data_IF_624958934335
#
_entry.id   IF_624958934335
#
_cell.length_a   1.000
_cell.length_b   1.000
_cell.length_c   1.000
_cell.angle_alpha   90.00
_cell.angle_beta   90.00
_cell.angle_gamma   90.00
#
_symmetry.space_group_name_H-M   'P 1'
#
loop_
_entity.id
_entity.type
_entity.pdbx_description
1 polymer ?
#
# COMPACT_ATOMS: atom_id res chain seq x y z
N UNK A 1 17.19 24.47 32.08
CA UNK A 1 17.34 23.32 31.27
C UNK A 1 18.88 23.64 30.74
N UNK A 2 19.55 22.70 30.88
CA UNK A 2 21.15 22.71 30.18
C UNK A 2 20.98 22.44 29.07
N UNK A 3 22.14 22.86 28.61
CA UNK A 3 22.34 22.95 26.84
C UNK A 3 22.25 21.16 26.08
N UNK A 4 23.08 20.37 27.13
CA UNK A 4 23.04 19.42 27.32
C UNK A 4 21.76 18.28 27.02
N UNK A 5 20.86 18.68 28.20
CA UNK A 5 19.20 18.29 27.74
C UNK A 5 18.78 17.90 26.58
N UNK A 6 18.75 19.39 26.24
CA UNK A 6 17.95 20.10 24.77
C UNK A 6 18.84 19.29 23.84
N UNK A 7 20.16 19.31 23.60
CA UNK A 7 21.16 18.84 22.52
C UNK A 7 20.19 16.99 22.43
N UNK A 8 20.22 16.60 23.62
CA UNK A 8 20.05 15.11 23.84
C UNK A 8 18.23 14.92 23.10
N UNK A 9 17.43 15.25 23.98
CA UNK A 9 16.39 15.64 23.50
C UNK A 9 16.40 15.49 21.53
N UNK A 10 16.71 16.92 21.51
CA UNK A 10 17.26 16.86 19.28
C UNK A 10 17.57 15.31 19.08
N UNK A 11 18.64 14.84 19.56
CA UNK A 11 19.26 13.65 18.89
C UNK A 11 18.07 12.33 19.02
N UNK A 12 17.34 12.30 20.44
CA UNK A 12 16.71 10.76 20.11
C UNK A 12 15.07 11.59 19.40
N UNK A 13 14.84 12.70 19.39
CA UNK A 13 13.42 13.18 18.21
C UNK A 13 13.86 12.70 17.12
N UNK A 14 15.38 12.87 16.92
CA UNK A 14 15.44 12.45 15.43
C UNK A 14 15.74 11.19 15.17
N UNK A 15 16.03 10.45 16.33
CA UNK A 15 16.26 8.92 16.04
C UNK A 15 15.05 8.32 16.29
N UNK A 16 14.12 8.89 16.90
CA UNK A 16 12.83 8.28 16.79
C UNK A 16 11.77 8.39 15.62
N UNK A 17 12.26 10.13 14.98
CA UNK A 17 11.49 10.06 13.50
C UNK A 17 11.74 8.88 12.17
N UNK A 18 13.78 9.04 12.18
CA UNK A 18 14.44 7.95 11.57
C UNK A 18 13.64 6.31 11.90
N UNK A 19 13.41 5.64 12.91
CA UNK A 19 12.60 4.58 13.42
C UNK A 19 11.02 4.75 12.61
N UNK A 20 10.22 5.30 13.00
CA UNK A 20 9.23 6.15 11.90
C UNK A 20 8.95 5.61 10.36
N UNK A 21 10.24 6.26 9.90
CA UNK A 21 10.31 6.31 8.14
C UNK A 21 10.63 4.45 8.48
N UNK A 22 11.42 3.96 8.85
CA UNK A 22 11.75 2.66 8.60
C UNK A 22 10.52 1.59 9.03
N UNK A 23 9.63 2.06 10.47
CA UNK A 23 8.38 1.24 10.17
C UNK A 23 7.32 1.36 9.41
N UNK A 24 7.07 2.32 8.72
CA UNK A 24 6.50 2.71 7.54
C UNK A 24 6.99 2.08 5.92
N UNK A 25 8.05 1.78 6.21
CA UNK A 25 8.70 1.02 4.69
C UNK A 25 8.57 -0.11 5.11
N UNK A 26 8.33 -0.75 6.19
CA UNK A 26 7.51 -2.02 6.66
C UNK A 26 6.59 -2.13 6.45
N UNK A 27 5.97 -1.35 6.99
CA UNK A 27 4.03 -1.61 6.63
C UNK A 27 3.88 -1.28 5.02
N UNK A 28 4.51 -0.62 4.27
CA UNK A 28 4.43 -0.37 2.92
C UNK A 28 4.23 -1.85 2.38
N UNK A 29 5.69 -2.26 2.39
CA UNK A 29 6.00 -3.85 2.00
C UNK A 29 4.83 -4.90 2.38
N UNK A 30 4.48 -5.02 3.21
CA UNK A 30 3.47 -5.43 3.90
C UNK A 30 2.24 -5.84 3.32
N UNK A 31 1.84 -4.04 3.16
CA UNK A 31 0.63 -3.96 2.03
C UNK A 31 0.53 -4.47 0.83
N UNK A 32 1.90 -4.40 0.11
CA UNK A 32 2.42 -4.68 -0.82
C UNK A 32 2.44 -5.82 -1.39
N UNK A 33 2.97 -6.97 -0.44
CA UNK A 33 2.85 -8.36 -0.46
C UNK A 33 1.08 -9.38 0.05
N UNK A 34 0.70 -7.81 0.52
CA UNK A 34 -0.93 -8.73 0.82
C UNK A 34 -2.24 -8.41 -0.58
N UNK A 35 -1.34 -7.19 -1.76
CA UNK A 35 -2.20 -6.56 -2.64
C UNK A 35 -1.51 -7.48 -3.57
N UNK A 36 -0.27 -8.20 -3.69
CA UNK A 36 -0.18 -9.08 -4.45
C UNK A 36 -0.51 -10.40 -4.17
N UNK A 37 -0.63 -10.68 -3.27
CA UNK A 37 -1.34 -12.16 -3.08
C UNK A 37 -2.73 -12.27 -3.22
N UNK A 38 -3.77 -10.73 -2.98
CA UNK A 38 -4.90 -10.93 -3.56
C UNK A 38 -4.90 -10.29 -5.33
N UNK A 39 -3.87 -10.50 -5.63
CA UNK A 39 -3.73 -10.12 -6.89
C UNK A 39 -4.03 -11.81 -7.38
N UNK A 40 -2.73 -12.22 -7.16
CA UNK A 40 -2.63 -14.06 -7.40
C UNK A 40 -4.01 -14.60 -7.40
N UNK A 41 -4.34 -14.46 -5.83
CA UNK A 41 -5.73 -15.19 -5.61
C UNK A 41 -7.02 -14.92 -7.00
N UNK A 42 -7.19 -13.84 -6.84
CA UNK A 42 -8.25 -13.06 -7.64
C UNK A 42 -8.11 -13.93 -9.46
N UNK A 43 -6.26 -13.80 -9.71
CA UNK A 43 -6.45 -14.68 -11.22
C UNK A 43 -6.67 -16.30 -10.92
N UNK A 44 -5.90 -16.40 -10.01
CA UNK A 44 -6.85 -17.94 -9.50
C UNK A 44 -7.93 -18.15 -9.48
N UNK A 45 -9.01 -17.64 -9.15
CA UNK A 45 -10.72 -17.75 -9.09
C UNK A 45 -10.64 -17.66 -10.49
N UNK A 46 -10.50 -16.19 -11.39
CA UNK A 46 -10.37 -16.13 -12.60
C UNK A 46 -10.35 -17.48 -13.99
N UNK A 47 -9.29 -18.32 -13.53
CA UNK A 47 -9.25 -19.16 -14.32
C UNK A 47 -9.82 -20.38 -13.80
N UNK A 48 -9.82 -20.34 -12.42
CA UNK A 48 -11.22 -21.65 -12.30
C UNK A 48 -12.43 -21.25 -12.61
N UNK A 49 -12.97 -20.15 -12.88
CA UNK A 49 -14.67 -19.97 -13.18
C UNK A 49 -14.01 -19.76 -14.98
N UNK A 50 -13.17 -19.84 -15.66
CA UNK A 50 -13.07 -20.13 -17.38
C UNK A 50 -13.37 -21.53 -16.92
N UNK A 51 -12.14 -22.28 -16.27
CA UNK A 51 -12.62 -23.78 -16.65
C UNK A 51 -13.91 -24.36 -16.18
N UNK A 52 -14.78 -23.66 -15.21
CA UNK A 52 -15.83 -24.24 -14.50
C UNK A 52 -17.09 -23.56 -15.36
N UNK A 53 -16.77 -23.12 -16.40
CA UNK A 53 -18.01 -22.21 -17.16
C UNK A 53 -18.63 -23.17 -18.03
N UNK A 54 -18.14 -24.65 -19.25
CA UNK A 54 -18.78 -25.01 -19.68
C UNK A 54 -20.04 -25.96 -18.62
N UNK A 55 -19.69 -26.38 -17.17
CA UNK A 55 -20.70 -26.91 -16.14
C UNK A 55 -21.76 -25.94 -15.10
N UNK A 56 -21.39 -24.57 -15.36
CA UNK A 56 -21.99 -23.88 -14.84
C UNK A 56 -23.83 -23.77 -15.70
N UNK A 57 -24.84 -23.51 -14.71
CA UNK A 57 -26.27 -23.49 -15.11
C UNK A 57 -26.33 -22.75 -15.96
N UNK A 58 -25.46 -21.39 -15.76
CA UNK A 58 -25.03 -19.77 -16.99
C UNK A 58 -24.12 -19.46 -16.87
N UNK A 59 -23.52 -20.17 -18.03
CA UNK A 59 -21.76 -20.28 -18.53
C UNK A 59 -21.27 -18.69 -18.86
N UNK A 60 -22.48 -17.84 -19.18
CA UNK A 60 -21.98 -16.53 -20.14
C UNK A 60 -21.82 -15.45 -18.54
N UNK A 61 -22.64 -15.73 -17.78
CA UNK A 61 -22.37 -15.10 -16.35
C UNK A 61 -20.90 -15.39 -15.45
N UNK A 62 -20.97 -16.91 -16.10
CA UNK A 62 -19.62 -17.46 -15.27
C UNK A 62 -18.28 -16.77 -15.90
N UNK A 63 -18.32 -16.67 -17.21
CA UNK A 63 -17.37 -15.76 -18.03
C UNK A 63 -17.12 -14.35 -17.85
N UNK A 64 -18.03 -13.79 -17.95
CA UNK A 64 -18.43 -12.28 -17.43
C UNK A 64 -17.91 -12.32 -15.94
N UNK A 65 -18.08 -12.83 -14.95
CA UNK A 65 -17.17 -13.11 -13.54
C UNK A 65 -16.03 -12.76 -13.94
N UNK A 66 -15.34 -14.37 -14.37
CA UNK A 66 -14.02 -14.35 -14.68
C UNK A 66 -13.26 -13.13 -15.24
N UNK A 67 -14.03 -12.78 -16.33
CA UNK A 67 -13.27 -10.93 -16.62
C UNK A 67 -13.36 -10.34 -15.83
N UNK A 68 -14.50 -10.07 -14.83
CA UNK A 68 -14.58 -9.33 -13.45
C UNK A 68 -13.10 -9.52 -12.21
N UNK A 69 -12.76 -10.70 -12.46
CA UNK A 69 -11.64 -11.19 -11.31
C UNK A 69 -10.43 -10.87 -11.60
N UNK A 70 -10.53 -10.81 -13.23
CA UNK A 70 -9.33 -10.63 -14.01
C UNK A 70 -8.94 -8.05 -13.68
N UNK A 71 -10.12 -7.89 -14.35
CA UNK A 71 -9.78 -6.41 -13.77
C UNK A 71 -9.49 -6.18 -12.42
N UNK A 72 -10.23 -6.91 -11.56
CA UNK A 72 -9.73 -6.79 -10.30
C UNK A 72 -8.56 -6.87 -9.33
N UNK A 73 -8.15 -8.40 -10.35
CA UNK A 73 -6.22 -8.28 -10.20
C UNK A 73 -5.63 -7.83 -10.63
N UNK A 74 -5.74 -6.92 -11.92
CA UNK A 74 -5.05 -6.12 -12.31
C UNK A 74 -5.14 -4.69 -11.52
N UNK A 75 -6.12 -4.28 -10.91
CA UNK A 75 -6.38 -2.98 -9.70
C UNK A 75 -5.50 -3.35 -8.22
N UNK A 76 -5.65 -5.03 -8.15
CA UNK A 76 -5.06 -5.28 -6.75
C UNK A 76 -3.40 -5.02 -6.75
N UNK A 77 -2.77 -5.71 -7.94
CA UNK A 77 -1.34 -5.31 -8.80
C UNK A 77 -0.99 -4.34 -8.80
N UNK A 78 -2.33 -3.12 -9.56
CA UNK A 78 -1.54 -1.83 -9.71
C UNK A 78 -1.37 -1.12 -8.37
N UNK A 79 -1.86 -1.45 -7.23
CA UNK A 79 -1.61 -0.91 -5.96
C UNK A 79 -0.41 -0.72 -5.20
N UNK A 80 0.29 -2.22 -5.87
CA UNK A 80 2.15 -2.21 -5.45
C UNK A 80 2.97 -2.05 -6.48
N UNK A 81 2.38 -0.59 -7.16
CA UNK A 81 3.24 -0.06 -7.95
C UNK A 81 4.44 0.43 -7.68
N UNK A 82 5.62 0.42 -8.27
CA UNK A 82 6.55 1.29 -7.37
C UNK A 82 6.39 2.44 -6.89
N UNK A 83 6.69 3.31 -5.71
CA UNK A 83 6.41 4.86 -5.38
C UNK A 83 6.73 4.92 -4.61
N UNK A 84 7.62 6.46 -4.74
CA UNK A 84 8.49 7.61 -4.39
C UNK A 84 8.08 7.49 -2.67
N UNK A 85 9.06 6.65 -2.07
CA UNK A 85 9.39 6.32 -0.52
C UNK A 85 10.58 6.59 0.21
N UNK A 86 10.10 7.71 0.83
CA UNK A 86 11.57 7.93 1.81
C UNK A 86 12.26 7.03 2.60
N UNK A 87 13.08 7.38 2.54
CA UNK A 87 14.15 5.90 3.30
C UNK A 87 15.15 6.66 4.90
N UNK A 88 15.43 6.02 5.71
CA UNK A 88 16.37 6.37 6.72
C UNK A 88 17.13 7.12 6.44
N UNK A 89 17.58 8.04 6.99
CA UNK A 89 18.69 9.03 6.91
C UNK A 89 18.22 10.06 5.99
N UNK A 90 19.89 11.07 6.03
CA UNK A 90 19.72 11.67 5.29
C UNK A 90 21.01 11.89 4.40
N UNK A 91 21.37 12.15 3.48
CA UNK A 91 22.59 12.29 2.29
C UNK A 91 23.73 13.38 2.97
N UNK A 92 24.57 12.96 2.56
CA UNK A 92 25.92 13.92 3.55
C UNK A 92 25.74 15.35 2.60
N UNK A 93 25.22 15.62 1.84
CA UNK A 93 24.72 17.34 1.04
C UNK A 93 23.64 18.14 1.55
N UNK A 94 22.70 17.27 2.49
CA UNK A 94 22.01 17.49 3.26
C UNK A 94 22.43 18.16 4.40
N UNK A 95 23.63 17.69 4.78
CA UNK A 95 24.85 18.65 5.73
C UNK A 95 25.33 19.63 5.15
N UNK A 96 25.92 19.47 4.39
CA UNK A 96 26.83 20.10 3.70
C UNK A 96 26.17 22.16 4.01
N UNK A 97 25.41 22.76 4.05
CA UNK A 97 25.16 23.57 4.53
C UNK A 97 25.39 24.11 6.00
N UNK A 98 24.50 23.18 6.57
CA UNK A 98 24.93 23.47 8.00
C UNK A 98 26.16 23.00 8.71
N UNK A 99 27.45 22.38 7.83
CA UNK A 99 28.66 22.49 7.99
C UNK A 99 29.41 23.86 7.90
N UNK A 100 28.99 24.57 6.54
CA UNK A 100 29.40 25.49 6.21
C UNK A 100 29.41 26.60 7.32
N UNK A 101 27.80 26.67 7.55
CA UNK A 101 27.65 27.80 8.24
C UNK A 101 28.05 28.25 9.37
N UNK A 102 28.65 26.93 9.72
CA UNK A 102 29.02 26.29 11.56
C UNK A 102 27.93 26.29 12.29
N UNK A 103 26.68 25.93 11.81
CA UNK A 103 25.57 26.01 12.84
C UNK A 103 25.68 24.97 13.64
N UNK A 104 24.94 25.78 14.97
CA UNK A 104 24.69 24.50 16.45
C UNK A 104 24.54 23.28 16.15
N UNK A 105 25.09 22.90 16.72
CA UNK A 105 24.39 20.95 16.23
C UNK A 105 23.24 20.21 16.96
N UNK A 106 22.74 21.25 17.83
CA UNK A 106 21.37 21.42 18.08
C UNK A 106 20.36 21.35 17.21
N UNK A 107 20.57 22.53 16.31
CA UNK A 107 19.88 23.27 14.75
C UNK A 107 19.83 22.06 13.72
N UNK A 108 21.05 21.89 13.40
CA UNK A 108 21.25 20.79 12.46
C UNK A 108 20.31 19.73 12.40
N UNK A 109 20.37 19.05 13.69
CA UNK A 109 19.54 17.73 14.03
C UNK A 109 18.15 18.07 14.35
N UNK A 110 17.62 19.26 14.63
CA UNK A 110 16.07 19.87 14.69
C UNK A 110 15.71 20.24 13.59
N UNK A 111 16.58 20.52 12.72
CA UNK A 111 15.91 20.62 11.10
C UNK A 111 15.82 19.23 10.40
N UNK A 112 16.86 18.31 10.94
CA UNK A 112 16.44 17.06 10.43
C UNK A 112 15.39 16.26 10.86
N UNK A 113 15.28 16.39 12.01
CA UNK A 113 14.21 16.05 12.58
C UNK A 113 12.37 16.42 12.16
N UNK A 114 12.67 17.75 11.62
CA UNK A 114 11.24 18.46 10.95
C UNK A 114 11.12 18.15 9.55
N UNK A 115 12.49 17.60 8.68
CA UNK A 115 12.32 17.11 7.72
C UNK A 115 11.84 15.64 7.59
N UNK A 116 12.21 15.05 8.19
CA UNK A 116 11.66 13.53 8.55
C UNK A 116 10.31 13.37 8.92
N UNK A 117 9.68 14.35 9.46
CA UNK A 117 8.46 14.82 9.99
C UNK A 117 7.23 14.77 8.35
N UNK A 118 7.68 15.83 7.61
CA UNK A 118 7.50 15.98 6.16
C UNK A 118 7.40 15.01 5.58
N UNK A 119 8.88 14.06 5.30
CA UNK A 119 8.75 12.89 4.56
C UNK A 119 7.93 11.83 5.17
N UNK A 120 7.49 11.46 6.25
CA UNK A 120 6.75 10.56 6.89
C UNK A 120 5.61 11.11 6.47
N UNK A 121 4.88 11.69 6.60
CA UNK A 121 3.79 12.26 6.27
C UNK A 121 3.75 11.95 4.80
N UNK A 122 4.45 12.40 4.00
CA UNK A 122 4.35 12.28 2.43
C UNK A 122 4.44 10.33 2.22
N UNK A 123 5.35 9.78 3.47
CA UNK A 123 5.29 8.07 2.86
C UNK A 123 3.52 7.58 3.55
N UNK A 124 3.25 8.24 4.65
CA UNK A 124 1.98 8.25 4.81
C UNK A 124 0.90 8.62 3.56
N UNK A 125 0.64 9.95 3.19
CA UNK A 125 0.19 9.78 2.10
C UNK A 125 0.25 8.70 1.12
N UNK A 126 1.48 8.51 0.61
CA UNK A 126 1.21 7.55 -0.67
C UNK A 126 0.77 5.77 -0.03
N UNK A 127 1.13 5.74 1.35
CA UNK A 127 0.33 4.40 1.79
C UNK A 127 -1.23 4.62 1.51
N UNK A 128 -1.40 5.71 2.00
CA UNK A 128 -3.14 5.87 1.96
C UNK A 128 -3.79 5.68 0.33
N UNK A 129 -2.93 6.04 0.00
CA UNK A 129 -3.89 5.83 -2.02
C UNK A 129 -3.51 5.23 -2.60
N UNK A 130 -2.29 3.69 -2.13
CA UNK A 130 -2.58 2.27 -1.93
C UNK A 130 -3.19 1.46 -1.49
N UNK A 131 -3.55 1.91 -0.27
CA UNK A 131 -4.92 1.11 0.43
C UNK A 131 -6.50 1.33 -0.05
N UNK A 132 -6.18 3.21 -0.64
CA UNK A 132 -7.52 2.95 -1.44
C UNK A 132 -7.89 2.16 -2.86
N UNK A 133 -6.67 2.48 -3.45
CA UNK A 133 -6.74 1.51 -4.42
C UNK A 133 -6.94 -0.20 -4.22
N UNK A 134 -6.28 -0.47 -3.17
CA UNK A 134 -6.46 -2.22 -3.03
C UNK A 134 -7.97 -2.08 -2.32
N UNK A 135 -8.57 -1.15 -1.45
CA UNK A 135 -10.11 -1.12 -1.11
C UNK A 135 -10.84 -1.06 -2.32
N UNK A 136 -10.87 -0.23 -3.14
CA UNK A 136 -11.28 -0.51 -4.30
C UNK A 136 -11.08 -1.72 -5.29
N UNK A 137 -10.23 -2.53 -5.30
CA UNK A 137 -10.10 -3.69 -6.01
C UNK A 137 -10.89 -4.70 -4.98
N UNK A 138 -10.71 -4.75 -3.75
CA UNK A 138 -11.69 -5.54 -2.75
C UNK A 138 -12.91 -5.96 -3.39
N UNK A 139 -13.63 -4.33 -2.91
CA UNK A 139 -14.88 -3.89 -3.14
C UNK A 139 -15.31 -4.57 -4.67
N UNK A 140 -14.36 -4.12 -5.65
CA UNK A 140 -14.96 -4.97 -6.75
C UNK A 140 -15.17 -6.37 -7.30
N UNK A 141 -14.19 -7.15 -6.64
CA UNK A 141 -14.34 -8.53 -6.32
C UNK A 141 -15.20 -9.09 -5.43
N UNK A 142 -15.58 -8.40 -4.61
CA UNK A 142 -16.86 -8.99 -3.83
C UNK A 142 -18.00 -8.72 -4.95
N UNK A 143 -18.35 -7.41 -5.28
CA UNK A 143 -19.51 -6.95 -6.25
C UNK A 143 -19.84 -7.89 -7.24
N UNK A 144 -18.03 -8.94 -8.08
CA UNK A 144 -18.50 -9.57 -9.36
C UNK A 144 -18.70 -10.88 -8.76
N UNK A 145 -18.02 -11.08 -7.14
CA UNK A 145 -18.59 -12.28 -6.54
C UNK A 145 -20.11 -12.49 -5.96
N UNK A 146 -20.72 -11.52 -5.63
CA UNK A 146 -21.81 -11.84 -5.44
C UNK A 146 -22.88 -11.53 -6.54
N UNK A 147 -22.29 -11.04 -7.78
CA UNK A 147 -23.05 -11.63 -9.35
C UNK A 147 -23.37 -13.01 -9.46
N UNK A 148 -21.86 -13.39 -9.50
CA UNK A 148 -21.86 -14.66 -9.66
C UNK A 148 -22.66 -15.32 -8.91
N UNK A 149 -22.61 -15.52 -8.32
CA UNK A 149 -23.49 -16.20 -7.05
C UNK A 149 -24.96 -15.86 -7.51
N UNK A 150 -25.16 -14.94 -7.45
CA UNK A 150 -26.85 -14.52 -7.31
C UNK A 150 -27.11 -15.30 -9.20
N UNK A 151 -26.41 -15.38 -9.91
CA UNK A 151 -26.46 -15.24 -11.34
C UNK A 151 -26.88 -16.69 -11.31
N UNK A 152 -26.11 -17.58 -10.65
CA UNK A 152 -25.72 -19.49 -10.76
C UNK A 152 -27.68 -19.49 -9.76
N UNK A 153 -27.40 -19.42 -8.55
CA UNK A 153 -29.01 -19.51 -8.60
C UNK A 153 -29.80 -19.22 -8.77
N UNK A 154 -30.33 -17.54 -9.58
CA UNK A 154 -31.26 -17.59 -10.33
C UNK A 154 -31.49 -18.53 -11.56
N UNK A 155 -30.12 -19.08 -12.02
CA UNK A 155 -30.32 -20.19 -13.30
C UNK A 155 -30.89 -21.13 -12.50
N UNK A 156 -30.16 -22.03 -11.63
CA UNK A 156 -30.91 -22.64 -10.64
C UNK A 156 -32.48 -23.05 -10.46
N UNK A 157 -32.94 -22.01 -9.92
CA UNK A 157 -34.25 -21.73 -9.57
C UNK A 157 -35.06 -21.47 -10.84
N UNK A 158 -35.12 -20.69 -11.62
CA UNK A 158 -35.98 -21.35 -12.90
C UNK A 158 -35.73 -22.25 -13.88
N UNK A 159 -34.51 -23.26 -13.75
CA UNK A 159 -34.50 -24.55 -13.99
C UNK A 159 -35.12 -26.02 -13.31
N UNK A 160 -36.01 -25.53 -12.14
CA UNK A 160 -36.78 -26.52 -11.46
C UNK A 160 -37.93 -26.23 -11.38
#
# INVERSE_FOLDING_TARGET
MTDDTRLDIAKEALRQSELMIEDTNHLATSADQRAMALAGTLAAVSSLLVTLGGTAPAPTFAYISAGGFVAASFMAAASCLPRDFHIRGHWWRDWEGHIDDGDELFLALSSQAQENDLRIDENYRALKKAGASMKRAFVFAFLVFAFFGGAQAGAIFLAL
#
